data_IF_859045810454
#
_entry.id   IF_859045810454
#
_cell.length_a   1.000
_cell.length_b   1.000
_cell.length_c   1.000
_cell.angle_alpha   90.00
_cell.angle_beta   90.00
_cell.angle_gamma   90.00
#
_symmetry.space_group_name_H-M   'P 1'
#
loop_
_entity.id
_entity.type
_entity.pdbx_description
1 polymer ?
#
# COMPACT_ATOMS: atom_id res chain seq x y z
N UNK A 1 -3.19 16.33 -18.06
CA UNK A 1 -2.30 17.29 -17.18
C UNK A 1 -1.97 16.75 -16.09
N UNK A 2 -2.35 16.05 -15.40
CA UNK A 2 -1.82 15.52 -14.30
C UNK A 2 -0.03 14.69 -14.53
N UNK A 3 -0.39 13.97 -15.49
CA UNK A 3 0.73 12.85 -16.63
C UNK A 3 1.63 13.94 -16.86
N UNK A 4 1.40 14.68 -17.07
CA UNK A 4 2.33 15.83 -18.06
C UNK A 4 3.21 16.68 -16.83
N UNK A 5 2.76 16.84 -16.14
CA UNK A 5 3.37 17.92 -14.72
C UNK A 5 4.32 16.17 -14.10
N UNK A 6 3.40 15.48 -13.86
CA UNK A 6 4.28 14.32 -13.49
C UNK A 6 5.57 14.16 -13.95
N UNK A 7 5.78 13.73 -15.56
CA UNK A 7 6.97 13.63 -15.90
C UNK A 7 7.56 14.83 -16.62
N UNK A 8 6.84 15.83 -16.38
CA UNK A 8 8.08 17.02 -16.09
C UNK A 8 8.64 17.46 -14.86
N UNK A 9 8.26 16.75 -14.00
CA UNK A 9 9.01 16.73 -12.46
C UNK A 9 10.04 15.61 -12.47
N UNK A 10 9.66 14.43 -12.79
CA UNK A 10 10.34 13.22 -12.72
C UNK A 10 11.65 13.75 -12.90
N UNK A 11 11.65 14.51 -14.66
CA UNK A 11 12.25 14.90 -15.63
C UNK A 11 13.47 15.86 -14.73
N UNK A 12 13.04 16.88 -14.25
CA UNK A 12 14.27 17.83 -14.05
C UNK A 12 14.53 17.02 -12.53
N UNK A 13 13.96 16.66 -11.53
CA UNK A 13 14.67 15.11 -10.84
C UNK A 13 16.25 15.07 -11.47
N UNK A 14 15.51 13.64 -12.03
CA UNK A 14 16.58 13.19 -12.67
C UNK A 14 18.37 13.95 -13.15
N UNK A 15 17.45 15.03 -14.37
CA UNK A 15 18.57 16.03 -14.79
C UNK A 15 19.17 16.87 -13.39
N UNK A 16 18.52 17.08 -12.60
CA UNK A 16 19.58 17.74 -11.35
C UNK A 16 20.06 16.91 -10.51
N UNK A 17 19.70 15.35 -10.71
CA UNK A 17 20.34 14.15 -9.56
C UNK A 17 21.64 14.19 -11.02
N UNK A 18 21.83 13.92 -11.81
CA UNK A 18 22.89 13.66 -12.67
C UNK A 18 23.53 15.05 -13.20
N UNK A 19 23.10 16.27 -13.34
CA UNK A 19 24.58 17.41 -13.19
C UNK A 19 25.31 17.18 -12.05
N UNK A 20 24.36 17.18 -10.15
CA UNK A 20 24.76 16.79 -9.31
C UNK A 20 25.96 16.37 -8.82
N UNK A 21 25.18 14.93 -9.64
CA UNK A 21 26.29 13.74 -9.31
C UNK A 21 27.79 14.09 -9.95
N UNK A 22 28.02 14.86 -11.22
CA UNK A 22 28.63 15.26 -12.20
C UNK A 22 29.83 15.94 -11.42
N UNK A 23 29.13 16.56 -10.85
CA UNK A 23 30.17 17.80 -10.11
C UNK A 23 30.53 17.55 -8.49
N UNK A 24 30.49 16.22 -8.14
CA UNK A 24 30.86 15.25 -7.28
C UNK A 24 32.10 14.83 -6.86
N UNK A 25 33.07 14.79 -5.88
CA UNK A 25 34.06 14.44 -5.89
C UNK A 25 34.69 13.36 -6.28
N UNK A 26 35.94 13.36 -6.78
CA UNK A 26 36.61 11.71 -7.22
C UNK A 26 36.42 11.01 -5.88
N UNK A 27 36.98 11.57 -4.57
CA UNK A 27 36.97 10.49 -3.45
C UNK A 27 34.86 10.16 -3.10
N UNK A 28 34.18 11.09 -3.45
CA UNK A 28 32.84 10.21 -3.26
C UNK A 28 32.55 9.16 -4.50
N UNK A 29 32.86 9.42 -5.28
CA UNK A 29 32.69 7.82 -6.78
C UNK A 29 33.14 6.98 -6.14
N UNK A 30 34.38 6.55 -5.38
CA UNK A 30 35.48 5.71 -5.22
C UNK A 30 34.84 5.13 -4.23
N UNK A 31 33.88 5.84 -3.34
CA UNK A 31 33.25 5.52 -1.76
C UNK A 31 32.27 4.74 -2.29
N UNK A 32 30.61 4.99 -3.30
CA UNK A 32 29.89 4.75 -3.83
C UNK A 32 29.72 3.51 -5.00
N UNK A 33 29.50 2.44 -4.68
CA UNK A 33 29.29 1.99 -6.16
C UNK A 33 28.46 2.23 -7.30
N UNK A 34 29.12 1.85 -8.22
CA UNK A 34 27.94 2.43 -9.34
C UNK A 34 26.55 1.96 -9.90
N UNK A 35 26.41 0.82 -9.18
CA UNK A 35 24.41 0.05 -9.08
C UNK A 35 23.90 1.22 -7.89
N UNK A 36 24.65 1.02 -6.76
CA UNK A 36 23.88 2.70 -5.84
C UNK A 36 23.37 3.61 -6.51
N UNK A 37 24.29 4.14 -7.14
CA UNK A 37 24.01 5.50 -8.08
C UNK A 37 23.11 5.44 -8.89
N UNK A 38 22.84 4.51 -9.90
CA UNK A 38 22.00 4.01 -10.77
C UNK A 38 20.63 3.94 -10.03
N UNK A 39 20.54 2.93 -9.11
CA UNK A 39 19.40 2.85 -8.39
C UNK A 39 18.66 3.80 -7.61
N UNK A 40 19.54 4.44 -7.25
CA UNK A 40 19.20 5.74 -6.94
C UNK A 40 18.56 7.10 -7.35
N UNK A 41 19.07 7.10 -8.90
CA UNK A 41 18.72 7.77 -10.50
C UNK A 41 17.77 7.10 -10.52
N UNK A 42 17.28 6.06 -10.92
CA UNK A 42 15.93 5.32 -11.66
C UNK A 42 15.21 4.72 -10.28
N UNK A 43 15.22 3.71 -9.83
CA UNK A 43 13.95 3.45 -8.65
C UNK A 43 13.79 4.15 -7.56
N UNK A 44 14.39 4.73 -6.88
CA UNK A 44 14.25 5.74 -5.63
C UNK A 44 13.66 7.18 -6.23
N UNK A 45 13.77 7.33 -7.14
CA UNK A 45 13.11 8.74 -8.23
C UNK A 45 11.37 8.21 -9.00
N UNK A 46 11.43 7.22 -9.29
CA UNK A 46 10.16 6.48 -9.54
C UNK A 46 9.47 5.92 -8.34
N UNK A 47 9.91 5.71 -7.05
CA UNK A 47 8.87 6.02 -5.91
C UNK A 47 8.49 7.48 -5.20
N UNK A 48 9.34 8.34 -5.52
CA UNK A 48 8.79 9.73 -5.05
C UNK A 48 7.89 10.09 -6.16
N UNK A 49 8.10 9.84 -7.46
CA UNK A 49 7.27 10.10 -8.95
C UNK A 49 5.69 9.43 -8.32
N UNK A 50 5.63 8.05 -7.98
CA UNK A 50 4.29 7.50 -7.41
C UNK A 50 3.95 8.11 -6.53
N UNK A 51 4.48 8.56 -5.59
CA UNK A 51 4.21 9.33 -4.35
C UNK A 51 3.36 10.46 -4.42
N UNK A 52 3.90 11.10 -4.80
CA UNK A 52 3.66 12.80 -5.39
C UNK A 52 2.81 12.56 -6.38
N UNK A 53 2.76 11.99 -7.34
CA UNK A 53 1.66 11.80 -8.63
C UNK A 53 0.32 11.48 -8.68
N UNK A 54 0.29 10.33 -7.69
CA UNK A 54 -0.52 9.19 -7.33
C UNK A 54 -1.15 9.36 -5.99
N UNK A 55 -0.21 9.05 -5.08
CA UNK A 55 -0.92 8.63 -3.73
C UNK A 55 -0.99 9.82 -2.70
N UNK A 56 -0.20 11.02 -3.19
CA UNK A 56 -0.74 12.82 -2.57
C UNK A 56 -2.01 12.71 -3.08
N UNK A 57 -2.04 12.89 -4.31
CA UNK A 57 -3.65 13.07 -4.90
C UNK A 57 -4.44 12.21 -4.41
N UNK A 58 -4.39 10.47 -3.98
CA UNK A 58 -5.39 9.85 -3.26
C UNK A 58 -5.22 10.27 -2.03
N UNK A 59 -4.45 10.58 -1.28
CA UNK A 59 -4.64 11.28 0.45
C UNK A 59 -5.33 12.49 0.19
N UNK A 60 -5.36 13.61 -0.44
CA UNK A 60 -5.96 14.68 -0.38
C UNK A 60 -7.51 14.43 -1.08
N UNK A 61 -7.84 13.42 -1.74
CA UNK A 61 -9.27 13.16 -2.22
C UNK A 61 -9.63 11.94 -1.38
N UNK A 62 -9.04 11.50 -0.97
CA UNK A 62 -9.60 10.66 0.32
C UNK A 62 -10.13 11.19 1.65
N UNK A 63 -9.22 12.44 1.96
CA UNK A 63 -10.05 13.08 3.30
C UNK A 63 -10.65 14.40 2.66
N UNK A 64 -10.79 14.95 1.51
CA UNK A 64 -11.77 15.89 0.87
C UNK A 64 -12.89 14.64 0.88
N UNK A 65 -13.11 13.48 0.68
CA UNK A 65 -14.89 12.60 0.61
C UNK A 65 -14.87 12.55 1.90
N UNK A 66 -13.71 11.87 2.92
CA UNK A 66 -14.37 11.77 4.47
C UNK A 66 -14.89 13.23 5.08
N UNK A 67 -14.47 14.32 4.76
CA UNK A 67 -14.89 15.38 5.19
C UNK A 67 -16.03 15.55 4.88
N UNK A 68 -16.09 15.72 3.30
CA UNK A 68 -17.63 16.03 2.66
C UNK A 68 -18.98 14.86 3.07
N UNK A 69 -17.97 13.79 3.09
CA UNK A 69 -19.14 12.96 3.74
C UNK A 69 -19.77 12.94 5.26
N UNK A 70 -18.84 13.21 6.17
CA UNK A 70 -19.29 13.71 7.87
C UNK A 70 -19.83 15.06 7.44
N UNK A 71 -19.62 16.10 6.85
CA UNK A 71 -20.18 17.20 6.77
C UNK A 71 -21.73 16.90 6.25
N UNK A 72 -22.16 16.16 5.11
CA UNK A 72 -23.09 15.52 4.87
C UNK A 72 -24.13 15.29 5.98
N UNK A 73 -23.45 14.17 6.56
CA UNK A 73 -23.92 13.08 7.61
C UNK A 73 -24.97 14.22 8.59
N UNK A 74 -23.80 14.57 9.18
CA UNK A 74 -23.95 15.86 10.32
C UNK A 74 -25.23 17.05 10.08
N UNK A 75 -25.46 16.66 9.06
CA UNK A 75 -26.41 17.98 8.51
C UNK A 75 -27.48 17.22 8.68
N UNK A 76 -27.46 15.84 8.36
CA UNK A 76 -28.75 14.46 8.02
C UNK A 76 -29.30 15.03 9.55
N UNK A 77 -28.23 14.17 10.10
CA UNK A 77 -28.81 13.62 11.55
C UNK A 77 -27.57 13.33 12.51
N UNK A 78 -27.48 14.38 13.68
CA UNK A 78 -26.41 14.44 14.50
C UNK A 78 -26.00 13.34 15.11
N UNK A 79 -26.37 12.77 15.69
CA UNK A 79 -26.60 11.67 16.60
C UNK A 79 -26.70 10.03 16.00
N UNK A 80 -27.05 10.11 14.77
CA UNK A 80 -26.45 9.21 14.02
C UNK A 80 -24.91 9.22 13.51
N UNK A 81 -24.34 10.81 13.18
CA UNK A 81 -23.40 10.85 12.79
C UNK A 81 -22.33 11.12 13.44
N UNK A 82 -22.38 10.91 14.96
CA UNK A 82 -21.58 10.87 16.06
C UNK A 82 -21.70 9.40 16.38
N UNK A 83 -22.46 8.15 15.67
CA UNK A 83 -22.38 6.89 15.93
C UNK A 83 -21.13 6.14 14.81
N UNK A 84 -21.57 6.88 13.75
CA UNK A 84 -20.40 6.74 12.76
C UNK A 84 -19.07 6.95 12.66
N UNK A 85 -18.89 8.13 13.49
CA UNK A 85 -17.92 8.76 13.66
C UNK A 85 -16.90 8.14 14.72
N UNK A 86 -17.38 7.42 15.58
CA UNK A 86 -17.47 6.06 16.96
C UNK A 86 -16.03 4.97 16.55
N UNK A 87 -16.76 4.56 14.93
CA UNK A 87 -16.64 3.83 14.20
C UNK A 87 -15.08 4.17 12.89
N UNK A 88 -14.47 5.31 13.14
CA UNK A 88 -13.90 5.57 11.74
C UNK A 88 -12.49 5.44 12.62
N UNK A 89 -12.59 5.34 14.19
CA UNK A 89 -11.16 5.11 14.88
C UNK A 89 -10.94 3.65 14.77
N UNK A 90 -11.60 3.07 14.56
CA UNK A 90 -11.76 1.54 14.68
C UNK A 90 -11.45 1.13 13.68
N UNK A 91 -11.42 1.14 12.76
CA UNK A 91 -11.20 0.73 11.27
C UNK A 91 -10.17 1.63 10.83
N UNK A 92 -9.80 2.89 11.30
CA UNK A 92 -8.64 3.11 11.13
C UNK A 92 -7.57 2.70 11.63
N UNK A 93 -7.44 2.03 13.14
CA UNK A 93 -6.63 1.71 13.82
C UNK A 93 -6.31 0.19 13.62
N UNK A 94 -7.16 -0.58 13.21
CA UNK A 94 -7.53 -1.68 12.32
C UNK A 94 -6.47 -1.68 11.01
N UNK A 95 -6.75 -1.36 10.56
CA UNK A 95 -6.05 -1.32 8.91
C UNK A 95 -4.90 -0.87 9.41
N UNK A 96 -4.60 -0.09 10.35
CA UNK A 96 -3.11 0.24 10.58
C UNK A 96 -2.32 -0.63 11.15
N UNK A 97 -2.90 -1.64 12.34
CA UNK A 97 -2.42 -2.55 12.76
C UNK A 97 -1.82 -3.98 11.51
N UNK A 98 -3.03 -4.33 11.11
CA UNK A 98 -3.25 -5.66 10.07
C UNK A 98 -1.67 -4.89 8.89
N UNK A 99 -2.09 -3.50 8.47
CA UNK A 99 -1.05 -3.13 7.17
C UNK A 99 0.91 -3.43 7.91
N UNK A 100 1.02 -2.73 8.91
CA UNK A 100 2.32 -2.92 9.31
C UNK A 100 2.45 -4.81 9.68
N UNK A 101 1.82 -5.62 9.58
CA UNK A 101 1.97 -7.16 9.91
C UNK A 101 1.87 -7.59 8.18
N UNK A 102 1.16 -7.05 7.64
CA UNK A 102 1.35 -7.16 5.73
C UNK A 102 2.62 -6.82 5.42
N UNK A 103 3.05 -5.97 5.64
CA UNK A 103 4.32 -5.11 4.94
C UNK A 103 5.56 -5.98 4.99
N UNK A 104 5.68 -6.28 6.65
CA UNK A 104 6.90 -7.33 6.52
C UNK A 104 6.83 -8.93 6.30
N UNK A 105 5.53 -9.35 5.87
CA UNK A 105 5.05 -10.36 5.65
C UNK A 105 5.32 -10.96 4.08
N UNK A 106 5.28 -9.56 3.48
CA UNK A 106 5.16 -9.08 1.90
C UNK A 106 6.23 -9.22 1.56
N UNK A 107 7.46 -8.55 2.45
CA UNK A 107 8.69 -8.44 2.29
C UNK A 107 9.71 -10.24 2.09
N UNK A 108 9.18 -10.64 3.35
CA UNK A 108 9.77 -11.69 3.40
C UNK A 108 9.71 -12.80 2.70
N UNK A 109 8.21 -12.85 1.81
CA UNK A 109 7.75 -13.31 0.37
C UNK A 109 8.56 -12.83 -0.66
N UNK A 110 8.65 -11.90 -0.79
CA UNK A 110 9.68 -10.78 -1.85
C UNK A 110 10.75 -11.61 -1.98
N UNK A 111 11.42 -11.02 -1.10
CA UNK A 111 13.13 -12.03 -1.04
C UNK A 111 12.89 -13.72 -1.30
N UNK A 112 12.10 -14.10 -0.69
CA UNK A 112 11.97 -15.59 -1.22
C UNK A 112 11.89 -15.86 -2.92
N UNK A 113 11.01 -15.16 -3.15
CA UNK A 113 10.90 -15.12 -4.72
C UNK A 113 12.21 -14.54 -5.34
N UNK A 114 12.72 -13.77 -4.97
CA UNK A 114 14.53 -13.35 -5.38
C UNK A 114 15.25 -14.32 -5.22
N UNK A 115 15.07 -15.55 -4.14
CA UNK A 115 16.10 -16.47 -4.01
C UNK A 115 15.46 -17.85 -5.35
N UNK A 116 14.34 -17.92 -5.29
CA UNK A 116 13.77 -18.69 -6.29
C UNK A 116 14.22 -18.37 -7.52
N UNK A 117 14.44 -17.49 -7.96
CA UNK A 117 14.17 -16.60 -9.04
C UNK A 117 15.95 -16.51 -9.73
N UNK A 118 16.57 -15.85 -8.42
CA UNK A 118 18.18 -16.30 -8.87
C UNK A 118 18.21 -18.02 -8.85
N UNK A 119 18.29 -19.11 -8.46
CA UNK A 119 18.15 -20.29 -8.32
C UNK A 119 17.94 -20.59 -10.05
N UNK A 120 16.93 -20.63 -10.40
CA UNK A 120 16.22 -20.73 -11.57
C UNK A 120 17.16 -19.97 -12.82
N UNK A 121 17.80 -18.72 -12.57
CA UNK A 121 18.77 -18.34 -13.62
C UNK A 121 19.78 -18.71 -13.68
N UNK A 122 20.20 -18.98 -12.49
CA UNK A 122 21.57 -20.05 -12.10
C UNK A 122 21.58 -21.07 -12.91
N UNK A 123 20.38 -22.06 -12.72
CA UNK A 123 20.50 -23.58 -13.36
C UNK A 123 20.19 -23.09 -14.95
N UNK A 124 19.09 -21.95 -15.65
CA UNK A 124 19.48 -21.79 -17.10
C UNK A 124 20.83 -21.36 -17.61
N UNK A 125 21.73 -20.45 -16.73
CA UNK A 125 22.56 -20.18 -17.37
C UNK A 125 23.62 -21.18 -17.06
N UNK A 126 23.74 -22.64 -16.30
CA UNK A 126 24.52 -23.42 -16.08
C UNK A 126 24.04 -24.72 -16.45
N UNK A 127 23.06 -24.97 -17.44
CA UNK A 127 22.38 -26.05 -17.90
C UNK A 127 23.25 -27.29 -18.64
N UNK A 128 24.12 -27.02 -19.18
CA UNK A 128 25.24 -27.30 -19.82
C UNK A 128 26.09 -27.81 -19.21
N UNK A 129 26.68 -27.22 -18.33
CA UNK A 129 27.72 -28.44 -16.91
C UNK A 129 27.06 -29.16 -16.10
N UNK A 130 25.71 -28.84 -15.57
CA UNK A 130 24.25 -29.55 -14.95
C UNK A 130 23.92 -31.07 -15.52
N UNK A 131 23.99 -30.89 -16.94
CA UNK A 131 23.75 -32.30 -17.54
C UNK A 131 24.89 -33.19 -17.83
N UNK A 132 26.19 -32.27 -18.23
CA UNK A 132 27.18 -32.85 -17.95
C UNK A 132 28.03 -33.79 -17.16
N UNK A 133 27.41 -33.31 -15.62
CA UNK A 133 28.04 -33.84 -14.83
C UNK A 133 26.41 -34.55 -13.96
N UNK A 134 25.34 -34.62 -14.50
CA UNK A 134 24.42 -35.57 -14.48
C UNK A 134 23.74 -35.25 -13.49
N UNK A 135 23.45 -33.66 -13.15
CA UNK A 135 22.87 -33.40 -11.93
C UNK A 135 22.22 -32.64 -11.40
N UNK A 136 21.07 -33.06 -12.62
CA UNK A 136 20.03 -32.67 -12.71
C UNK A 136 18.91 -32.50 -11.40
N UNK A 137 19.02 -34.21 -11.13
CA UNK A 137 17.94 -34.24 -9.89
C UNK A 137 18.10 -33.49 -8.54
N UNK A 138 19.89 -33.26 -8.28
CA UNK A 138 20.11 -32.37 -7.27
C UNK A 138 19.78 -30.81 -7.29
N UNK A 139 19.57 -30.63 -8.98
CA UNK A 139 19.13 -28.90 -9.10
C UNK A 139 17.77 -29.16 -9.25
N UNK A 140 17.00 -29.94 -8.89
CA UNK A 140 15.57 -30.09 -9.39
C UNK A 140 15.04 -29.71 -8.05
N UNK A 141 15.62 -30.85 -6.98
CA UNK A 141 15.46 -30.95 -5.98
C UNK A 141 15.42 -29.37 -5.18
N UNK A 142 16.91 -28.77 -5.40
CA UNK A 142 16.99 -27.75 -4.55
C UNK A 142 16.36 -26.45 -5.24
N UNK A 143 15.76 -26.40 -6.39
CA UNK A 143 14.87 -25.74 -6.73
C UNK A 143 13.55 -25.86 -6.04
N UNK A 144 12.87 -26.94 -5.71
CA UNK A 144 11.51 -27.68 -4.88
C UNK A 144 12.12 -26.99 -3.67
N UNK A 145 12.87 -26.94 -3.15
CA UNK A 145 12.80 -26.63 -1.20
C UNK A 145 12.89 -25.21 -1.75
N UNK A 146 13.34 -24.54 -2.48
CA UNK A 146 13.41 -23.06 -2.54
C UNK A 146 12.11 -22.93 -2.75
N UNK A 147 11.60 -23.53 -3.92
CA UNK A 147 9.67 -23.04 -4.10
C UNK A 147 9.17 -23.40 -2.99
N UNK A 148 8.82 -24.80 -2.11
CA UNK A 148 8.14 -25.15 -0.89
C UNK A 148 8.26 -23.83 0.20
N UNK A 149 9.46 -23.20 0.24
CA UNK A 149 9.38 -21.99 0.92
C UNK A 149 8.67 -20.42 0.44
N UNK A 150 9.05 -20.51 -0.81
CA UNK A 150 8.24 -19.30 -1.17
C UNK A 150 6.69 -19.20 -1.11
N UNK A 151 6.11 -20.61 -1.25
CA UNK A 151 4.94 -20.68 -1.47
C UNK A 151 4.67 -21.08 0.04
N UNK A 152 5.24 -21.41 0.68
CA UNK A 152 5.04 -21.76 2.25
C UNK A 152 4.56 -20.06 2.55
N UNK A 153 5.37 -19.01 2.52
CA UNK A 153 5.20 -17.86 2.56
C UNK A 153 4.15 -17.05 1.96
N UNK A 154 3.54 -17.24 1.23
CA UNK A 154 2.78 -16.70 0.32
C UNK A 154 1.37 -17.24 0.46
N UNK A 155 1.55 -18.30 1.18
CA UNK A 155 -0.10 -19.01 2.04
C UNK A 155 0.05 -18.71 3.10
N UNK A 156 0.75 -18.39 3.90
CA UNK A 156 1.02 -17.60 5.01
C UNK A 156 0.35 -16.01 4.70
N UNK A 157 0.80 -15.22 3.67
CA UNK A 157 0.58 -13.87 3.64
C UNK A 157 -0.74 -14.24 3.19
N UNK A 158 -1.21 -14.69 2.48
CA UNK A 158 -2.69 -14.89 1.73
C UNK A 158 -3.65 -15.18 3.14
N UNK A 159 -3.42 -16.22 4.07
CA UNK A 159 -4.18 -15.74 5.54
C UNK A 159 -4.48 -14.72 5.57
N UNK A 160 -3.46 -14.20 5.82
CA UNK A 160 -3.45 -12.85 6.77
C UNK A 160 -4.25 -12.12 6.11
N UNK A 161 -3.98 -11.95 4.66
CA UNK A 161 -4.54 -11.14 3.91
C UNK A 161 -6.65 -11.32 4.04
N UNK A 162 -6.72 -12.93 3.79
CA UNK A 162 -8.05 -13.57 4.15
C UNK A 162 -8.84 -13.06 5.44
N UNK A 163 -8.07 -12.90 6.76
CA UNK A 163 -8.58 -12.69 8.00
C UNK A 163 -8.42 -10.85 7.64
N UNK A 164 -7.55 -9.85 7.58
CA UNK A 164 -7.94 -8.84 7.08
C UNK A 164 -9.08 -8.31 6.54
N UNK A 165 -9.45 -8.73 5.46
CA UNK A 165 -10.87 -8.52 4.55
C UNK A 165 -11.93 -8.84 5.02
N UNK A 166 -11.86 -10.42 5.71
CA UNK A 166 -12.98 -10.69 6.74
C UNK A 166 -13.20 -9.72 7.77
N UNK A 167 -12.32 -9.41 8.48
CA UNK A 167 -12.65 -8.42 9.79
C UNK A 167 -12.73 -7.30 9.33
N UNK A 168 -12.86 -6.61 8.36
CA UNK A 168 -13.10 -5.24 7.76
C UNK A 168 -13.92 -5.32 7.47
N UNK A 169 -14.49 -6.46 6.88
CA UNK A 169 -16.19 -6.70 6.37
C UNK A 169 -16.89 -6.97 7.25
N UNK A 170 -16.45 -7.44 8.67
CA UNK A 170 -17.70 -7.72 9.69
C UNK A 170 -17.70 -6.88 10.12
N UNK A 171 -16.54 -5.71 10.58
CA UNK A 171 -16.50 -4.42 10.88
C UNK A 171 -17.59 -3.58 10.45
N UNK A 172 -17.25 -3.59 9.23
CA UNK A 172 -18.47 -2.21 8.37
C UNK A 172 -19.29 -3.15 8.61
N UNK A 173 -20.34 -4.02 8.84
CA UNK A 173 -21.61 -4.92 8.72
C UNK A 173 -22.16 -4.56 9.56
N UNK A 174 -21.36 -4.69 10.59
CA UNK A 174 -21.53 -4.07 12.45
C UNK A 174 -21.88 -2.73 12.60
N UNK A 175 -21.17 -1.74 11.87
CA UNK A 175 -21.33 -0.30 11.73
C UNK A 175 -22.74 -0.16 11.17
N UNK A 176 -22.89 -0.81 9.73
CA UNK A 176 -24.24 -0.37 9.01
C UNK A 176 -25.40 -0.96 9.84
N UNK A 177 -25.54 -2.20 10.69
CA UNK A 177 -26.30 -2.46 11.48
C UNK A 177 -26.67 -2.14 12.67
N UNK A 178 -25.72 -1.36 13.22
CA UNK A 178 -25.92 -0.66 14.32
C UNK A 178 -26.45 0.64 13.40
N UNK A 179 -26.21 1.67 12.88
CA UNK A 179 -26.75 2.37 12.41
C UNK A 179 -27.94 2.36 11.79
N UNK A 180 -28.74 0.88 11.15
CA UNK A 180 -30.28 0.29 10.86
C UNK A 180 -30.49 0.61 11.86
N UNK A 181 -30.24 0.15 13.10
CA UNK A 181 -31.15 0.13 13.78
C UNK A 181 -31.63 1.15 14.64
N UNK A 182 -30.49 2.00 15.02
CA UNK A 182 -30.68 3.61 15.35
C UNK A 182 -31.28 4.50 14.42
N UNK A 183 -30.94 4.59 13.03
CA UNK A 183 -31.84 5.23 12.49
C UNK A 183 -33.19 5.02 12.05
N UNK A 184 -33.85 3.39 12.26
CA UNK A 184 -34.98 3.34 12.63
C UNK A 184 -35.76 4.16 13.79
N UNK A 185 -35.13 3.57 14.50
CA UNK A 185 -35.51 4.40 16.24
C UNK A 185 -35.76 6.02 16.05
N UNK A 186 -34.65 6.57 14.94
CA UNK A 186 -35.16 8.32 14.75
C UNK A 186 -36.19 8.31 13.87
N UNK A 187 -36.04 7.28 12.97
CA UNK A 187 -37.43 7.61 11.89
C UNK A 187 -38.67 7.12 12.60
N UNK A 188 -38.48 6.56 13.34
CA UNK A 188 -40.12 6.29 14.14
C UNK A 188 -40.78 7.01 15.23
N UNK A 189 -39.42 8.36 15.77
CA UNK A 189 -39.53 9.36 16.54
C UNK A 189 -39.77 10.50 15.58
N UNK A 190 -39.57 10.31 14.11
CA UNK A 190 -40.24 11.50 13.48
C UNK A 190 -38.87 12.71 13.14
N UNK A 191 -38.14 11.92 13.83
CA UNK A 191 -36.60 13.22 13.51
C UNK A 191 -35.73 12.77 12.18
N UNK A 192 -36.29 11.74 11.36
CA UNK A 192 -35.64 11.51 10.20
C UNK A 192 -36.79 11.17 9.00
N UNK A 193 -36.75 11.60 7.81
CA UNK A 193 -37.67 10.89 6.75
C UNK A 193 -36.99 9.67 6.06
N UNK A 194 -37.78 8.68 5.40
CA UNK A 194 -37.40 7.30 4.84
C UNK A 194 -36.15 7.85 4.60
N UNK A 195 -36.72 8.69 3.25
CA UNK A 195 -35.56 9.17 2.10
C UNK A 195 -34.25 9.58 2.65
N UNK A 196 -34.29 10.31 3.59
CA UNK A 196 -32.85 10.81 4.70
C UNK A 196 -32.25 9.59 5.32
N UNK A 197 -32.70 8.54 5.81
CA UNK A 197 -32.36 7.29 6.28
C UNK A 197 -32.04 6.67 5.53
N UNK A 198 -31.93 6.25 4.15
CA UNK A 198 -31.80 5.80 2.93
C UNK A 198 -30.45 6.40 2.42
N UNK A 199 -30.52 7.62 2.32
CA UNK A 199 -29.45 8.29 2.01
C UNK A 199 -28.17 8.15 3.34
N UNK A 200 -28.66 8.30 4.39
CA UNK A 200 -27.60 8.44 5.27
C UNK A 200 -26.76 6.76 5.68
N UNK A 201 -27.42 5.64 5.33
CA UNK A 201 -26.90 4.33 5.05
C UNK A 201 -25.84 4.09 4.10
N UNK A 202 -26.34 4.78 2.60
CA UNK A 202 -25.17 4.79 1.68
C UNK A 202 -23.92 5.78 1.83
N UNK A 203 -24.24 6.57 2.33
CA UNK A 203 -22.98 7.64 2.75
C UNK A 203 -22.12 7.05 3.57
N UNK A 204 -22.67 6.01 5.02
CA UNK A 204 -21.85 5.72 6.09
C UNK A 204 -21.32 4.35 5.04
N UNK A 205 -21.82 3.60 4.03
CA UNK A 205 -21.34 2.79 3.39
C UNK A 205 -19.95 3.02 2.14
N UNK A 206 -20.34 4.16 1.66
CA UNK A 206 -19.36 5.03 0.97
C UNK A 206 -17.70 5.53 1.49
N UNK A 207 -18.46 6.14 2.81
CA UNK A 207 -16.87 6.12 3.79
C UNK A 207 -16.50 5.16 4.46
N UNK A 208 -16.98 3.72 3.80
CA UNK A 208 -16.12 2.76 4.46
C UNK A 208 -14.77 2.10 4.01
N UNK A 209 -15.21 2.01 2.46
CA UNK A 209 -13.64 2.34 1.85
C UNK A 209 -12.31 3.54 1.47
N UNK A 210 -12.54 4.98 1.79
CA UNK A 210 -11.60 5.90 1.99
C UNK A 210 -10.93 5.47 3.40
N UNK A 211 -11.94 5.19 4.83
CA UNK A 211 -11.43 5.03 5.97
C UNK A 211 -10.42 3.83 6.13
N UNK A 212 -10.57 2.63 5.09
CA UNK A 212 -9.83 1.37 4.96
C UNK A 212 -8.58 2.07 4.62
N UNK A 213 -8.76 2.56 3.15
CA UNK A 213 -7.51 2.92 2.64
C UNK A 213 -6.18 3.86 2.98
N UNK A 214 -6.95 4.72 4.24
CA UNK A 214 -5.89 6.02 5.03
C UNK A 214 -4.88 4.61 5.93
N UNK A 215 -5.17 3.25 6.16
CA UNK A 215 -3.76 2.66 6.61
C UNK A 215 -2.98 2.24 5.51
N UNK A 216 -3.44 2.18 4.13
CA UNK A 216 -2.01 1.53 3.11
C UNK A 216 -1.50 2.96 3.11
N UNK A 217 -2.35 4.36 2.44
CA UNK A 217 -1.39 5.13 2.51
C UNK A 217 -0.50 6.22 3.10
N UNK A 218 -0.30 5.58 4.65
CA UNK A 218 0.14 6.52 5.67
C UNK A 218 1.68 5.31 5.37
N UNK A 219 1.01 3.80 5.22
CA UNK A 219 2.38 3.05 5.01
C UNK A 219 3.84 3.37 3.68
N UNK A 220 2.56 3.40 2.54
CA UNK A 220 3.29 4.34 1.32
C UNK A 220 3.80 5.61 1.71
N UNK A 221 3.36 6.50 2.54
CA UNK A 221 4.43 8.01 3.00
C UNK A 221 5.70 7.72 3.60
N UNK A 222 5.72 6.42 4.61
CA UNK A 222 6.70 5.67 4.86
C UNK A 222 7.96 5.58 3.84
N UNK A 223 7.39 4.57 2.95
CA UNK A 223 8.32 3.89 1.92
C UNK A 223 8.95 5.28 1.30
N UNK A 224 8.08 6.04 0.51
CA UNK A 224 8.45 7.41 0.09
C UNK A 224 9.34 8.41 0.96
N UNK A 225 9.29 8.70 2.46
CA UNK A 225 9.83 9.67 2.91
C UNK A 225 10.99 8.80 2.97
N UNK A 226 11.55 7.10 2.82
CA UNK A 226 12.83 6.48 3.11
C UNK A 226 13.85 6.91 1.63
N UNK A 227 13.13 6.76 0.40
CA UNK A 227 13.43 6.95 -0.75
C UNK A 227 14.01 9.03 -1.11
N UNK A 228 13.04 9.54 -0.60
CA UNK A 228 13.48 10.85 -0.66
C UNK A 228 14.43 11.04 0.36
N UNK A 229 14.83 10.67 1.48
CA UNK A 229 15.98 11.08 2.47
C UNK A 229 17.20 10.29 1.14
N UNK A 230 17.23 8.75 0.93
CA UNK A 230 18.28 8.60 0.01
C UNK A 230 18.62 9.22 -0.72
N UNK A 231 17.78 9.51 -1.92
CA UNK A 231 18.03 10.67 -2.73
C UNK A 231 18.53 12.08 -2.02
N UNK A 232 18.03 13.11 -1.43
CA UNK A 232 18.81 13.82 -0.21
C UNK A 232 19.88 13.97 0.18
N UNK A 233 20.31 12.63 0.43
CA UNK A 233 21.56 12.37 0.81
C UNK A 233 22.90 12.64 -0.75
N UNK A 234 22.39 12.50 -1.77
CA UNK A 234 23.63 12.58 -2.51
C UNK A 234 23.29 14.39 -3.16
#
# INVERSE_FOLDING_TARGET
>A
QLSRGSESFVKRIRDGLYDHIQHLSFSWHTAHSTGEIIQRCTSDVDVIRTFVCNQLVEVVRTVFLIILYLVIMFRMNVRLSFVALAFIPIVGLSSGVFYRRISGRFQAADEAEGDLTTCAQENLTGVRVVRAFGRERFETDRFCEKNEKFASLWIRLGRLLSVYWASGTLLTCLQVMVIILAGIHESVAGAMTLGAFVAFVSYNESLAWPVRSLGRVLSDMSKAGGSMDRVGYI
#
